data_IF_672058783501
#
_entry.id   IF_672058783501
#
_cell.length_a   1.000
_cell.length_b   1.000
_cell.length_c   1.000
_cell.angle_alpha   90.00
_cell.angle_beta   90.00
_cell.angle_gamma   90.00
#
_symmetry.space_group_name_H-M   'P 1'
#
loop_
_entity.id
_entity.type
_entity.pdbx_description
1 polymer ?
#
# COMPACT_ATOMS: atom_id res chain seq x y z
N UNK A 1 6.04 23.99 14.37
CA UNK A 1 6.35 22.56 15.10
C UNK A 1 5.01 22.01 15.16
N UNK A 2 4.77 20.72 14.89
CA UNK A 2 3.75 19.62 14.92
C UNK A 2 4.09 18.76 16.74
N UNK A 3 2.41 18.99 17.33
CA UNK A 3 2.95 18.75 18.60
C UNK A 3 2.71 16.98 18.35
N UNK A 4 3.08 16.16 19.32
CA UNK A 4 2.17 14.91 19.12
C UNK A 4 1.30 15.04 20.33
N UNK A 5 -0.25 14.95 19.70
CA UNK A 5 -1.25 14.73 20.56
C UNK A 5 -1.72 13.04 21.57
N UNK A 6 -1.24 12.01 20.95
CA UNK A 6 -1.53 11.14 21.74
C UNK A 6 -0.62 9.98 21.29
N UNK A 7 0.37 9.28 21.99
CA UNK A 7 1.56 8.72 22.11
C UNK A 7 1.01 6.98 21.46
N UNK A 8 1.23 6.13 20.40
CA UNK A 8 0.97 4.97 19.92
C UNK A 8 -0.81 4.56 19.64
N UNK A 9 -0.78 5.31 18.92
CA UNK A 9 -2.67 5.37 18.37
C UNK A 9 -2.38 4.30 17.75
N UNK A 10 -1.50 3.44 17.33
CA UNK A 10 -1.99 2.63 16.31
C UNK A 10 -1.01 1.65 16.51
N UNK A 11 -1.69 0.19 17.30
CA UNK A 11 -0.42 -1.01 16.88
C UNK A 11 0.09 -1.84 15.83
N UNK A 12 1.24 -1.74 15.35
CA UNK A 12 1.93 -2.05 14.08
C UNK A 12 1.72 -3.50 13.90
N UNK A 13 1.45 -4.22 13.19
CA UNK A 13 1.35 -5.86 12.83
C UNK A 13 2.94 -5.74 11.77
N UNK A 14 2.97 -7.29 12.06
CA UNK A 14 4.64 -7.44 11.80
C UNK A 14 3.94 -8.15 9.79
N UNK A 15 4.88 -7.49 8.96
CA UNK A 15 4.91 -8.43 7.53
C UNK A 15 3.68 -6.73 6.58
N UNK A 16 3.44 -5.90 7.60
CA UNK A 16 1.71 -4.79 6.97
C UNK A 16 3.08 -3.52 6.98
N UNK A 17 2.48 -2.67 6.05
CA UNK A 17 3.17 -1.22 5.78
C UNK A 17 2.12 -0.49 6.34
N UNK A 18 2.43 0.90 7.12
CA UNK A 18 1.53 2.09 7.72
C UNK A 18 1.82 3.25 6.98
N UNK A 19 1.29 4.24 6.42
CA UNK A 19 1.66 5.02 5.79
C UNK A 19 0.43 6.34 6.08
N UNK A 20 0.71 7.62 6.10
CA UNK A 20 -0.71 8.52 6.20
C UNK A 20 -0.84 9.20 4.46
N UNK A 21 -2.08 9.38 4.20
CA UNK A 21 -2.53 9.33 3.49
C UNK A 21 -2.60 11.23 3.22
N UNK A 22 -3.02 11.75 1.95
CA UNK A 22 -2.88 12.93 1.89
C UNK A 22 -4.45 13.80 2.92
N UNK A 23 -5.12 12.77 3.16
CA UNK A 23 -6.36 13.16 3.82
C UNK A 23 -6.15 13.00 5.38
N UNK A 24 -4.74 12.96 5.96
CA UNK A 24 -4.36 12.69 7.05
C UNK A 24 -4.38 11.21 8.03
N UNK A 25 -5.09 10.04 6.96
CA UNK A 25 -5.49 8.88 7.76
C UNK A 25 -4.26 7.93 7.81
N UNK A 26 -4.38 6.85 8.86
CA UNK A 26 -3.38 5.95 9.02
C UNK A 26 -4.02 4.69 8.10
N UNK A 27 -3.09 4.67 7.27
CA UNK A 27 -3.47 3.75 5.90
C UNK A 27 -2.67 2.25 6.51
N UNK A 28 -3.51 0.68 6.20
CA UNK A 28 -2.62 -0.51 6.50
C UNK A 28 -2.56 -1.06 4.99
N UNK A 29 -1.33 -1.11 4.61
CA UNK A 29 -0.83 -2.12 2.92
C UNK A 29 -0.32 -3.79 3.65
N UNK A 30 -0.45 -4.75 3.32
CA UNK A 30 0.00 -5.69 3.22
C UNK A 30 1.54 -5.89 2.53
N UNK A 31 3.12 -5.64 3.49
CA UNK A 31 4.18 -6.06 2.22
C UNK A 31 3.76 -6.84 1.06
N UNK A 32 4.62 -6.55 -0.14
CA UNK A 32 4.84 -8.07 -0.58
C UNK A 32 6.09 -8.33 -0.67
N UNK A 33 6.52 -9.10 0.31
CA UNK A 33 7.78 -9.49 0.98
C UNK A 33 8.26 -10.88 -0.26
N UNK A 34 9.49 -10.42 -0.79
CA UNK A 34 10.04 -10.90 -1.80
C UNK A 34 10.11 -12.97 -1.85
N UNK A 35 8.99 -13.65 -1.98
CA UNK A 35 8.35 -14.22 -2.31
C UNK A 35 7.94 -15.35 -2.99
N UNK A 36 7.97 -16.07 -3.86
CA UNK A 36 7.74 -16.57 -5.03
C UNK A 36 7.63 -15.46 -5.99
N UNK A 37 8.42 -15.21 -7.08
CA UNK A 37 7.91 -14.22 -8.02
C UNK A 37 7.08 -14.71 -8.75
N UNK A 38 5.96 -13.58 -8.26
CA UNK A 38 4.55 -13.77 -9.63
C UNK A 38 4.94 -13.88 -10.95
N UNK A 39 4.59 -14.68 -11.68
CA UNK A 39 4.95 -14.57 -13.14
C UNK A 39 3.98 -13.54 -13.50
N UNK A 40 4.75 -12.49 -14.04
CA UNK A 40 4.40 -11.06 -14.38
C UNK A 40 2.77 -11.70 -15.51
N UNK A 41 1.92 -11.44 -14.95
CA UNK A 41 0.76 -11.47 -15.31
C UNK A 41 1.17 -10.82 -16.62
N UNK A 42 0.56 -11.56 -18.11
CA UNK A 42 0.62 -11.00 -19.33
C UNK A 42 0.09 -9.75 -19.56
N UNK A 43 0.85 -8.23 -19.86
CA UNK A 43 -0.10 -7.27 -20.16
C UNK A 43 -1.22 -7.64 -21.15
N UNK A 44 -2.21 -7.86 -20.65
CA UNK A 44 -3.33 -7.92 -21.96
C UNK A 44 -3.46 -6.50 -22.27
N UNK A 45 -2.85 -6.47 -23.74
CA UNK A 45 -2.89 -5.68 -24.86
C UNK A 45 -4.46 -5.51 -24.48
N UNK A 46 -5.01 -4.38 -24.31
CA UNK A 46 -6.15 -3.54 -24.70
C UNK A 46 -6.23 -3.06 -26.01
N UNK A 47 -6.78 -4.08 -26.42
CA UNK A 47 -7.30 -3.96 -28.36
C UNK A 47 -7.78 -2.67 -28.21
N UNK A 48 -7.38 -1.52 -29.34
CA UNK A 48 -8.00 -0.02 -29.41
C UNK A 48 -8.98 -0.17 -30.13
N UNK A 49 -10.07 0.10 -29.47
CA UNK A 49 -10.98 -0.32 -30.40
C UNK A 49 -11.26 0.81 -31.28
N UNK A 50 -11.26 0.75 -32.40
CA UNK A 50 -10.64 1.29 -33.74
C UNK A 50 -12.20 2.16 -33.83
N UNK A 51 -12.48 3.63 -33.87
CA UNK A 51 -13.46 4.58 -34.22
C UNK A 51 -13.52 4.31 -35.62
#
# INVERSE_FOLDING_TARGET
MGTVLVKNVVKRKPGYLYYVDGKGNVCEAKMARGGKKKKKAAKKTTKKKKR
#
